data_IF_720419609148
#
_entry.id   IF_720419609148
#
_cell.length_a   1.000
_cell.length_b   1.000
_cell.length_c   1.000
_cell.angle_alpha   90.00
_cell.angle_beta   90.00
_cell.angle_gamma   90.00
#
_symmetry.space_group_name_H-M   'P 1'
#
loop_
_entity.id
_entity.type
_entity.pdbx_description
1 polymer ?
#
# COMPACT_ATOMS: atom_id res chain seq x y z
N UNK A 1 -52.72 42.25 -44.70
CA UNK A 1 -53.04 41.27 -43.56
C UNK A 1 -52.50 39.83 -44.21
N UNK A 2 -52.73 39.97 -45.55
CA UNK A 2 -52.20 38.28 -46.19
C UNK A 2 -50.79 37.61 -46.08
N UNK A 3 -49.93 38.53 -45.10
CA UNK A 3 -48.31 38.41 -45.78
C UNK A 3 -48.22 37.83 -44.49
N UNK A 4 -48.65 38.00 -42.75
CA UNK A 4 -48.54 37.28 -41.95
C UNK A 4 -48.59 35.86 -41.46
N UNK A 5 -49.84 35.36 -42.39
CA UNK A 5 -50.44 33.97 -42.14
C UNK A 5 -49.45 32.94 -43.04
N UNK A 6 -49.12 33.59 -43.88
CA UNK A 6 -48.01 32.47 -44.53
C UNK A 6 -46.45 32.32 -44.15
N UNK A 7 -45.96 32.78 -42.88
CA UNK A 7 -44.90 32.79 -42.62
C UNK A 7 -45.19 31.46 -41.27
N UNK A 8 -46.22 31.99 -40.76
CA UNK A 8 -46.35 30.88 -38.71
C UNK A 8 -47.00 29.30 -40.11
N UNK A 9 -47.35 29.12 -40.94
CA UNK A 9 -47.82 28.20 -41.24
C UNK A 9 -46.46 27.08 -42.17
N UNK A 10 -45.52 27.85 -42.72
CA UNK A 10 -44.45 27.31 -42.77
C UNK A 10 -43.75 27.09 -41.90
N UNK A 11 -43.54 28.10 -40.38
CA UNK A 11 -42.49 27.51 -39.59
C UNK A 11 -43.43 26.17 -38.77
N UNK A 12 -44.70 26.23 -38.84
CA UNK A 12 -45.56 24.78 -38.31
C UNK A 12 -45.24 23.71 -39.54
N UNK A 13 -45.36 23.48 -40.37
CA UNK A 13 -45.12 22.77 -40.92
C UNK A 13 -43.62 22.16 -41.16
N UNK A 14 -42.58 22.97 -41.06
CA UNK A 14 -40.85 22.43 -41.19
C UNK A 14 -40.66 22.06 -39.33
N UNK A 15 -41.87 22.42 -38.10
CA UNK A 15 -41.64 21.34 -37.31
C UNK A 15 -42.10 19.96 -37.13
N UNK A 16 -43.42 19.69 -37.94
CA UNK A 16 -43.81 18.72 -38.49
C UNK A 16 -42.55 17.73 -39.13
N UNK A 17 -41.53 18.18 -40.23
CA UNK A 17 -40.84 17.99 -41.25
C UNK A 17 -39.64 17.71 -40.62
N UNK A 18 -39.55 17.64 -39.46
CA UNK A 18 -38.52 16.88 -38.39
C UNK A 18 -38.34 16.02 -38.40
N UNK A 19 -37.48 15.18 -39.16
CA UNK A 19 -37.57 13.39 -38.79
C UNK A 19 -37.59 13.13 -37.06
N UNK A 20 -38.32 12.86 -36.40
CA UNK A 20 -37.92 12.25 -34.66
C UNK A 20 -37.22 10.86 -35.24
N UNK A 21 -36.13 11.10 -35.75
CA UNK A 21 -35.42 9.66 -35.39
C UNK A 21 -34.81 9.67 -34.12
N UNK A 22 -35.68 9.37 -32.86
CA UNK A 22 -35.45 8.77 -31.89
C UNK A 22 -35.07 7.09 -31.96
N UNK A 23 -34.19 7.07 -31.75
CA UNK A 23 -33.19 5.71 -32.52
C UNK A 23 -33.46 5.04 -31.21
N UNK A 24 -34.21 4.79 -30.30
CA UNK A 24 -33.76 4.59 -29.44
C UNK A 24 -35.33 3.23 -28.74
N UNK A 25 -34.73 1.92 -29.26
CA UNK A 25 -35.92 1.11 -28.67
C UNK A 25 -36.03 1.30 -26.94
N UNK A 26 -37.11 1.18 -26.63
CA UNK A 26 -37.39 0.75 -24.94
C UNK A 26 -37.52 -0.64 -25.05
N UNK A 27 -36.82 -1.41 -24.54
CA UNK A 27 -37.17 -2.85 -24.41
C UNK A 27 -37.42 -3.47 -22.96
N UNK A 28 -38.58 -3.81 -22.94
CA UNK A 28 -38.92 -4.54 -21.50
C UNK A 28 -38.23 -5.82 -21.66
N UNK A 29 -38.18 -5.70 -20.20
CA UNK A 29 -36.92 -7.18 -19.55
C UNK A 29 -37.83 -7.71 -18.76
N UNK A 30 -38.05 -8.78 -18.30
CA UNK A 30 -39.22 -9.51 -17.32
C UNK A 30 -38.07 -9.07 -15.65
N UNK A 31 -38.13 -8.94 -14.90
CA UNK A 31 -37.16 -8.78 -13.98
C UNK A 31 -36.69 -7.47 -13.91
N UNK A 32 -36.50 -6.95 -14.72
CA UNK A 32 -35.64 -5.51 -14.73
C UNK A 32 -36.54 -4.55 -15.43
N UNK A 33 -37.83 -4.48 -15.68
CA UNK A 33 -38.82 -3.49 -16.26
C UNK A 33 -38.49 -2.68 -17.77
N UNK A 34 -38.08 -1.45 -18.12
CA UNK A 34 -38.48 -0.69 -19.40
C UNK A 34 -36.64 -0.58 -19.40
N UNK A 35 -35.82 -0.62 -20.31
CA UNK A 35 -34.51 -0.15 -20.11
C UNK A 35 -34.48 0.42 -21.77
N UNK A 36 -33.72 1.82 -21.79
CA UNK A 36 -33.30 1.93 -22.83
C UNK A 36 -32.28 1.29 -23.32
N UNK A 37 -31.85 1.04 -24.91
CA UNK A 37 -30.87 0.42 -25.20
C UNK A 37 -30.76 1.21 -27.07
N UNK A 38 -29.94 1.71 -26.65
CA UNK A 38 -29.55 2.66 -28.43
C UNK A 38 -29.34 1.57 -29.16
N UNK A 39 -29.83 1.65 -30.83
CA UNK A 39 -29.18 1.28 -31.58
C UNK A 39 -27.98 2.11 -32.17
N UNK A 40 -27.07 0.58 -32.44
CA UNK A 40 -25.56 0.93 -32.66
C UNK A 40 -25.78 1.12 -34.15
N UNK A 41 -24.37 2.01 -35.10
CA UNK A 41 -24.42 1.83 -36.36
C UNK A 41 -23.88 0.83 -36.82
N UNK A 42 -23.75 0.12 -38.03
CA UNK A 42 -23.24 -1.01 -38.30
C UNK A 42 -22.38 -0.58 -39.39
N UNK A 43 -20.85 -0.60 -39.69
CA UNK A 43 -19.92 -0.25 -40.76
C UNK A 43 -19.38 -1.97 -41.31
N UNK A 44 -19.44 -2.76 -40.51
CA UNK A 44 -18.63 -3.68 -41.05
C UNK A 44 -18.92 -5.17 -40.36
N UNK A 45 -18.55 -6.22 -41.13
CA UNK A 45 -19.35 -7.71 -40.89
C UNK A 45 -19.35 -8.03 -39.86
N UNK A 46 -18.42 -7.74 -38.53
CA UNK A 46 -18.05 -8.08 -37.47
C UNK A 46 -19.15 -7.28 -36.25
N UNK A 47 -20.03 -5.74 -37.27
CA UNK A 47 -20.77 -4.83 -36.34
C UNK A 47 -21.98 -5.13 -35.88
N UNK A 48 -22.57 -5.41 -34.86
CA UNK A 48 -24.20 -5.06 -34.94
C UNK A 48 -24.81 -4.17 -34.26
N UNK A 49 -26.01 -4.49 -34.16
CA UNK A 49 -27.47 -3.01 -34.05
C UNK A 49 -27.34 -3.11 -33.07
N UNK A 50 -27.42 -4.18 -31.65
CA UNK A 50 -27.69 -4.51 -30.43
C UNK A 50 -26.22 -5.05 -29.61
N UNK A 51 -26.79 -4.94 -28.60
CA UNK A 51 -25.26 -4.90 -27.27
C UNK A 51 -25.09 -6.56 -27.33
N UNK A 52 -26.48 -7.01 -27.05
CA UNK A 52 -26.59 -8.65 -26.92
C UNK A 52 -25.84 -9.29 -28.35
N UNK A 53 -26.04 -9.10 -29.50
CA UNK A 53 -25.83 -9.60 -30.74
C UNK A 53 -24.45 -9.22 -30.69
N UNK A 54 -23.44 -7.81 -30.18
CA UNK A 54 -22.31 -7.36 -30.55
C UNK A 54 -21.58 -8.23 -29.62
N UNK A 55 -22.23 -8.23 -28.20
CA UNK A 55 -20.90 -9.11 -27.14
C UNK A 55 -21.16 -10.71 -27.93
N UNK A 56 -21.96 -11.07 -28.79
CA UNK A 56 -22.19 -12.69 -28.90
C UNK A 56 -20.82 -12.64 -30.19
N UNK A 57 -21.00 -12.23 -30.93
CA UNK A 57 -19.86 -12.02 -32.10
C UNK A 57 -18.73 -11.81 -31.38
N UNK A 58 -18.02 -11.03 -30.33
CA UNK A 58 -17.02 -10.91 -29.20
C UNK A 58 -17.05 -12.45 -28.77
N UNK A 59 -17.40 -13.18 -28.21
CA UNK A 59 -17.37 -14.35 -27.70
C UNK A 59 -17.06 -15.34 -28.30
N UNK A 60 -17.86 -15.22 -29.71
CA UNK A 60 -17.64 -16.35 -30.45
C UNK A 60 -16.06 -16.07 -31.29
N UNK A 61 -15.43 -14.77 -31.35
CA UNK A 61 -14.04 -14.79 -31.56
C UNK A 61 -13.24 -14.90 -30.95
N UNK A 62 -13.49 -14.53 -29.87
CA UNK A 62 -12.49 -15.25 -28.30
C UNK A 62 -12.58 -16.55 -28.67
N UNK A 63 -13.74 -17.39 -28.38
CA UNK A 63 -13.82 -18.73 -28.30
C UNK A 63 -12.75 -19.79 -29.96
N UNK A 64 -12.85 -18.50 -30.98
CA UNK A 64 -12.23 -19.34 -31.91
C UNK A 64 -10.53 -18.73 -32.10
N UNK A 65 -10.41 -17.67 -30.88
CA UNK A 65 -8.45 -17.79 -30.60
C UNK A 65 -8.32 -16.23 -31.48
N UNK A 66 -9.39 -15.36 -32.10
CA UNK A 66 -9.42 -14.15 -32.57
C UNK A 66 -9.32 -12.69 -31.20
N UNK A 67 -8.51 -12.97 -30.60
CA UNK A 67 -8.31 -12.36 -29.42
C UNK A 67 -8.49 -10.66 -29.72
N UNK A 68 -7.64 -9.97 -30.77
CA UNK A 68 -7.60 -8.55 -31.35
C UNK A 68 -9.22 -8.32 -31.97
N UNK A 69 -9.89 -9.57 -32.85
CA UNK A 69 -11.05 -9.23 -33.09
C UNK A 69 -12.25 -9.27 -31.61
N UNK A 70 -12.16 -10.21 -30.66
CA UNK A 70 -12.68 -9.89 -29.73
C UNK A 70 -12.64 -8.84 -29.17
N UNK A 71 -11.83 -7.91 -28.62
CA UNK A 71 -11.30 -6.84 -28.05
C UNK A 71 -12.32 -5.98 -28.63
N UNK A 72 -11.64 -5.82 -30.26
CA UNK A 72 -12.37 -5.07 -31.11
C UNK A 72 -13.85 -4.59 -30.72
N UNK A 73 -14.76 -6.00 -30.89
CA UNK A 73 -16.35 -6.24 -31.17
C UNK A 73 -16.72 -6.09 -29.31
N UNK A 74 -15.91 -6.38 -28.21
CA UNK A 74 -16.43 -6.50 -26.95
C UNK A 74 -16.10 -4.12 -26.32
N UNK A 75 -15.06 -4.08 -26.89
CA UNK A 75 -14.93 -2.71 -26.72
C UNK A 75 -16.23 -2.05 -27.43
N UNK A 76 -16.89 -2.24 -28.19
CA UNK A 76 -17.53 -1.59 -28.98
C UNK A 76 -18.75 -1.82 -28.04
N UNK A 77 -19.11 -2.90 -27.61
CA UNK A 77 -20.49 -2.64 -26.30
C UNK A 77 -20.01 -1.77 -25.23
N UNK A 78 -18.77 -1.99 -24.75
CA UNK A 78 -18.38 -0.79 -23.70
C UNK A 78 -18.67 0.72 -24.08
N UNK A 79 -18.48 0.87 -25.67
CA UNK A 79 -18.32 2.37 -26.18
C UNK A 79 -20.02 2.47 -26.23
N UNK A 80 -20.46 1.81 -26.56
CA UNK A 80 -21.48 2.03 -27.57
C UNK A 80 -23.16 2.22 -26.97
N UNK A 81 -23.04 1.05 -25.67
CA UNK A 81 -24.35 0.66 -24.62
C UNK A 81 -23.64 0.96 -23.44
N UNK A 82 -23.26 1.80 -22.88
CA UNK A 82 -21.93 1.78 -21.64
C UNK A 82 -23.09 1.19 -20.34
N UNK A 83 -24.22 1.52 -20.50
CA UNK A 83 -25.22 1.20 -19.60
C UNK A 83 -25.84 0.66 -19.51
N UNK A 84 -25.91 -0.88 -20.88
CA UNK A 84 -25.94 -1.78 -20.75
C UNK A 84 -25.72 -3.42 -20.03
N UNK A 85 -26.42 -4.01 -19.37
CA UNK A 85 -25.97 -5.37 -18.55
C UNK A 85 -25.25 -6.14 -19.77
N UNK A 86 -25.06 -5.72 -20.80
CA UNK A 86 -24.12 -6.47 -21.44
C UNK A 86 -22.42 -5.93 -21.55
N UNK A 87 -22.46 -4.36 -20.74
CA UNK A 87 -21.38 -3.70 -20.68
C UNK A 87 -20.37 -4.53 -19.48
N UNK A 88 -21.09 -4.82 -18.79
CA UNK A 88 -19.63 -5.44 -17.83
C UNK A 88 -19.42 -6.78 -18.27
N UNK A 89 -20.14 -7.19 -18.96
CA UNK A 89 -19.85 -8.96 -19.47
C UNK A 89 -18.37 -8.71 -20.80
N UNK A 90 -18.84 -7.33 -21.36
CA UNK A 90 -18.06 -6.99 -22.26
C UNK A 90 -16.95 -7.00 -21.76
N UNK A 91 -16.66 -5.62 -21.16
CA UNK A 91 -15.57 -5.31 -19.59
C UNK A 91 -14.73 -6.39 -19.53
N UNK A 92 -15.38 -7.59 -19.02
CA UNK A 92 -14.39 -8.54 -18.50
C UNK A 92 -14.25 -9.12 -19.69
N UNK A 93 -14.53 -9.41 -20.83
CA UNK A 93 -13.99 -10.03 -21.86
C UNK A 93 -13.07 -9.84 -22.73
N UNK A 94 -12.90 -8.06 -22.84
CA UNK A 94 -11.28 -7.67 -22.85
C UNK A 94 -10.34 -7.62 -22.15
N UNK A 95 -10.40 -7.34 -20.67
CA UNK A 95 -9.85 -8.56 -19.38
C UNK A 95 -9.30 -9.91 -20.01
N UNK A 96 -10.13 -10.62 -20.38
CA UNK A 96 -9.51 -12.04 -20.93
C UNK A 96 -8.92 -12.45 -22.47
N UNK A 97 -9.35 -11.12 -23.11
CA UNK A 97 -8.57 -11.33 -24.43
C UNK A 97 -7.30 -10.67 -23.90
N UNK A 98 -7.06 -9.53 -23.31
CA UNK A 98 -5.60 -9.09 -22.52
C UNK A 98 -4.73 -10.02 -22.47
N UNK A 99 -5.45 -11.07 -21.54
CA UNK A 99 -4.90 -11.89 -20.49
C UNK A 99 -4.09 -12.75 -21.60
N UNK A 100 -5.01 -13.74 -22.38
CA UNK A 100 -5.01 -14.52 -23.55
C UNK A 100 -3.47 -14.49 -24.13
N UNK A 101 -3.54 -12.90 -25.05
CA UNK A 101 -2.74 -12.09 -25.69
C UNK A 101 -1.23 -11.85 -24.78
N UNK A 102 -0.90 -12.19 -23.32
CA UNK A 102 -0.26 -12.05 -22.21
C UNK A 102 0.36 -10.80 -22.12
N UNK A 103 -0.68 -10.05 -22.09
CA UNK A 103 -0.77 -8.63 -21.92
C UNK A 103 -1.50 -8.38 -20.60
N UNK A 104 -0.79 -8.73 -19.78
CA UNK A 104 -1.28 -8.62 -17.89
C UNK A 104 -1.36 -7.83 -17.63
N UNK A 105 -0.86 -6.16 -17.78
CA UNK A 105 -0.92 -4.88 -17.29
C UNK A 105 -1.99 -3.94 -17.64
N UNK A 106 -2.45 -4.85 -19.24
CA UNK A 106 -4.10 -4.41 -20.00
C UNK A 106 -4.70 -4.76 -19.44
N UNK A 107 -5.10 -6.88 -18.88
CA UNK A 107 -5.61 -7.18 -18.39
C UNK A 107 -6.00 -7.27 -17.42
N UNK A 108 -5.05 -6.52 -16.25
CA UNK A 108 -5.23 -6.05 -15.02
C UNK A 108 -6.00 -4.76 -15.26
N UNK A 109 -5.58 -3.90 -15.58
CA UNK A 109 -6.72 -2.39 -16.04
C UNK A 109 -7.68 -2.82 -16.91
N UNK A 110 -8.22 -3.46 -17.43
CA UNK A 110 -9.56 -4.11 -18.08
C UNK A 110 -10.76 -4.31 -16.91
N UNK A 111 -9.66 -5.56 -16.16
CA UNK A 111 -10.74 -6.00 -15.22
C UNK A 111 -10.56 -4.93 -13.50
N UNK A 112 -9.79 -4.21 -13.59
CA UNK A 112 -10.02 -3.28 -12.31
C UNK A 112 -11.32 -2.18 -13.31
N UNK A 113 -11.23 -1.68 -14.56
CA UNK A 113 -12.30 -0.77 -14.58
C UNK A 113 -13.21 -1.72 -14.89
N UNK A 114 -13.92 -2.86 -14.91
CA UNK A 114 -15.23 -3.93 -14.80
C UNK A 114 -15.70 -3.55 -13.51
N UNK A 115 -14.97 -4.18 -12.00
CA UNK A 115 -15.03 -3.83 -11.17
C UNK A 115 -15.75 -2.18 -10.68
N UNK A 116 -15.37 -1.46 -11.56
CA UNK A 116 -15.49 0.05 -10.90
C UNK A 116 -16.41 0.18 -11.55
N UNK A 117 -16.93 -0.09 -12.94
CA UNK A 117 -17.53 0.62 -13.37
C UNK A 117 -19.31 -0.33 -13.48
N UNK A 118 -18.81 -1.38 -13.31
CA UNK A 118 -20.09 -2.97 -13.09
C UNK A 118 -19.91 -3.63 -11.70
N UNK A 119 -20.15 -3.18 -10.75
CA UNK A 119 -19.82 -3.59 -9.37
C UNK A 119 -20.86 -4.97 -9.51
N UNK A 120 -21.75 -4.69 -9.98
CA UNK A 120 -22.48 -6.13 -9.83
C UNK A 120 -22.07 -6.99 -10.72
N UNK A 121 -21.44 -7.08 -11.68
CA UNK A 121 -20.76 -8.10 -12.49
C UNK A 121 -21.04 -9.85 -11.65
N UNK A 122 -21.69 -10.44 -12.44
CA UNK A 122 -21.53 -11.90 -12.37
C UNK A 122 -20.17 -12.63 -12.04
N UNK A 123 -19.44 -12.17 -12.58
CA UNK A 123 -17.75 -12.61 -12.69
C UNK A 123 -16.80 -12.07 -11.51
N UNK A 124 -17.72 -11.57 -10.44
CA UNK A 124 -16.34 -10.80 -8.81
C UNK A 124 -15.55 -11.22 -9.03
N UNK A 125 -15.76 -12.32 -8.30
CA UNK A 125 -14.70 -13.33 -7.45
C UNK A 125 -13.79 -13.94 -8.53
N UNK A 126 -13.89 -13.93 -9.47
CA UNK A 126 -13.43 -14.49 -10.78
C UNK A 126 -12.26 -13.87 -11.12
N UNK A 127 -12.24 -12.26 -11.26
CA UNK A 127 -12.12 -11.16 -11.83
C UNK A 127 -10.99 -10.84 -10.48
N UNK A 128 -11.43 -10.77 -9.27
CA UNK A 128 -9.94 -10.80 -8.08
C UNK A 128 -9.33 -12.02 -8.38
N UNK A 129 -9.70 -13.05 -8.65
CA UNK A 129 -8.45 -14.16 -8.41
C UNK A 129 -7.93 -13.74 -9.49
N UNK A 130 -8.23 -13.93 -10.77
CA UNK A 130 -7.48 -12.90 -12.30
C UNK A 130 -6.49 -12.07 -11.94
N UNK A 131 -6.88 -10.97 -11.42
CA UNK A 131 -6.38 -10.23 -10.74
C UNK A 131 -4.87 -10.24 -9.92
N UNK A 132 -5.27 -11.27 -9.05
CA UNK A 132 -4.09 -11.71 -7.69
C UNK A 132 -3.32 -12.83 -8.83
N UNK A 133 -4.02 -13.26 -9.95
CA UNK A 133 -2.74 -14.43 -10.36
C UNK A 133 -2.00 -13.66 -11.11
N UNK A 134 -2.51 -12.88 -11.64
CA UNK A 134 -1.42 -11.58 -12.84
C UNK A 134 -0.59 -10.66 -11.53
N UNK A 135 -0.94 -10.25 -10.37
CA UNK A 135 -0.29 -10.01 -9.71
C UNK A 135 1.06 -10.44 -9.31
N UNK A 136 0.57 -11.70 -8.91
CA UNK A 136 1.86 -12.96 -8.81
C UNK A 136 2.61 -12.90 -9.85
N UNK A 137 2.67 -13.16 -11.00
CA UNK A 137 3.00 -13.39 -11.61
C UNK A 137 4.35 -12.38 -12.04
N UNK A 138 3.79 -11.09 -11.89
CA UNK A 138 5.00 -10.21 -11.81
C UNK A 138 5.41 -10.04 -10.21
N UNK A 139 5.03 -10.86 -9.09
CA UNK A 139 5.78 -10.86 -8.48
C UNK A 139 7.00 -11.94 -8.35
N UNK A 140 6.58 -13.05 -9.21
CA UNK A 140 7.32 -14.40 -9.91
C UNK A 140 8.39 -13.77 -10.80
N UNK A 141 8.47 -12.30 -10.79
CA UNK A 141 9.32 -11.69 -11.66
C UNK A 141 9.22 -11.59 -12.99
N UNK A 142 8.25 -11.77 -13.79
CA UNK A 142 8.07 -11.49 -14.60
C UNK A 142 7.78 -9.57 -15.23
N UNK A 143 8.49 -9.48 -16.07
CA UNK A 143 8.94 -7.89 -16.36
C UNK A 143 7.41 -6.95 -16.63
N UNK A 144 7.32 -5.90 -16.54
CA UNK A 144 6.67 -4.95 -17.08
C UNK A 144 6.87 -4.02 -18.51
N UNK A 145 6.07 -4.57 -19.34
CA UNK A 145 5.99 -3.77 -20.59
C UNK A 145 6.18 -2.68 -20.75
N UNK A 146 6.87 -2.03 -21.77
CA UNK A 146 6.72 -0.81 -22.16
C UNK A 146 6.02 -0.98 -23.58
N UNK A 147 5.41 0.33 -23.66
CA UNK A 147 4.07 0.47 -24.66
C UNK A 147 3.42 -1.18 -24.78
N UNK A 148 3.64 -1.66 -23.99
CA UNK A 148 2.77 -3.11 -24.10
C UNK A 148 3.53 -4.23 -24.72
N UNK A 149 4.86 -3.99 -25.36
CA UNK A 149 5.43 -5.27 -26.22
C UNK A 149 7.08 -5.37 -25.58
N UNK A 150 7.68 -4.66 -25.07
CA UNK A 150 9.05 -4.56 -24.99
C UNK A 150 9.21 -4.66 -23.27
N UNK A 151 9.72 -5.97 -23.02
CA UNK A 151 9.82 -6.87 -21.14
C UNK A 151 11.23 -5.58 -21.20
N UNK A 152 10.67 -4.64 -20.06
CA UNK A 152 11.85 -3.30 -19.78
C UNK A 152 12.56 -3.75 -18.27
N UNK A 153 11.90 -3.91 -17.24
CA UNK A 153 12.03 -3.93 -15.44
C UNK A 153 11.04 -4.53 -14.93
N UNK A 154 11.37 -5.19 -13.87
CA UNK A 154 11.01 -5.42 -12.68
C UNK A 154 10.63 -4.24 -11.76
N UNK A 155 9.14 -4.60 -11.51
CA UNK A 155 8.69 -3.44 -10.68
C UNK A 155 8.18 -3.56 -9.25
N UNK A 156 8.58 -4.19 -8.30
CA UNK A 156 8.44 -4.63 -7.09
C UNK A 156 7.35 -3.65 -6.61
N UNK A 157 7.63 -2.47 -6.71
CA UNK A 157 6.31 -1.37 -6.06
C UNK A 157 5.24 -1.13 -7.13
N UNK A 158 5.18 -1.09 -8.35
CA UNK A 158 3.86 -1.07 -8.89
C UNK A 158 3.15 -2.59 -8.63
N UNK A 159 4.64 -3.57 -8.44
CA UNK A 159 3.42 -5.17 -8.30
C UNK A 159 3.05 -4.86 -6.72
N UNK A 160 3.83 -4.52 -5.78
CA UNK A 160 2.81 -3.90 -4.33
C UNK A 160 1.71 -3.43 -4.66
N UNK A 161 1.89 -2.39 -5.09
CA UNK A 161 -0.08 -1.72 -6.08
C UNK A 161 -0.78 -2.31 -6.14
N UNK A 162 -0.64 -3.54 -7.77
CA UNK A 162 -1.51 -4.17 -8.24
C UNK A 162 -2.01 -5.14 -6.47
N UNK A 163 -1.51 -5.59 -5.96
CA UNK A 163 -2.30 -5.87 -4.73
C UNK A 163 -3.10 -5.54 -4.00
N UNK A 164 -2.23 -4.38 -3.86
CA UNK A 164 -2.90 -3.29 -2.64
C UNK A 164 -4.61 -3.22 -3.37
N UNK A 165 -4.50 -2.76 -5.01
CA UNK A 165 -5.57 -2.63 -5.54
C UNK A 165 -7.04 -3.76 -5.20
N UNK A 166 -6.36 -4.88 -5.43
CA UNK A 166 -6.67 -6.31 -5.09
C UNK A 166 -7.33 -6.49 -4.08
N UNK A 167 -6.84 -6.45 -3.24
CA UNK A 167 -7.21 -5.97 -1.42
C UNK A 167 -8.21 -5.00 -1.43
N UNK A 168 -8.26 -3.66 -2.24
CA UNK A 168 -9.14 -2.91 -1.77
C UNK A 168 -10.32 -2.92 -2.45
N UNK A 169 -10.12 -3.62 -3.29
CA UNK A 169 -11.67 -4.48 -4.41
C UNK A 169 -12.20 -5.44 -3.48
N UNK A 170 -11.17 -6.45 -3.09
CA UNK A 170 -12.42 -7.57 -2.35
C UNK A 170 -10.92 -7.67 -0.61
N UNK A 171 -11.43 -7.24 0.27
CA UNK A 171 -10.22 -7.79 1.09
C UNK A 171 -11.13 -9.26 1.72
N UNK A 172 -12.57 -9.20 2.09
CA UNK A 172 -12.38 -10.53 2.46
C UNK A 172 -13.05 -11.87 1.50
N UNK A 173 -12.55 -11.51 0.57
CA UNK A 173 -12.82 -12.98 -0.68
C UNK A 173 -11.23 -13.47 -0.56
N UNK A 174 -11.19 -14.69 -0.79
CA UNK A 174 -10.03 -16.13 -0.78
C UNK A 174 -9.05 -15.56 -1.55
N UNK A 175 -8.82 -14.66 -1.77
CA UNK A 175 -7.57 -14.09 -2.40
C UNK A 175 -6.70 -12.67 -1.82
N UNK A 176 -7.75 -11.72 -1.00
CA UNK A 176 -7.58 -10.88 -0.10
C UNK A 176 -6.26 -10.86 1.07
N UNK A 177 -7.01 -11.98 1.53
CA UNK A 177 -5.81 -12.09 3.00
C UNK A 177 -4.30 -12.49 1.99
N UNK A 178 -4.30 -13.29 1.03
CA UNK A 178 -3.11 -13.75 0.10
C UNK A 178 -2.40 -12.65 -0.31
N UNK A 179 -3.22 -11.42 -0.73
CA UNK A 179 -2.23 -10.45 -1.45
C UNK A 179 -2.13 -9.22 -0.36
N UNK A 180 -2.46 -9.41 0.78
CA UNK A 180 -2.67 -8.30 1.63
C UNK A 180 -0.70 -8.64 2.22
N UNK A 181 -0.57 -9.84 2.41
CA UNK A 181 0.54 -11.18 2.53
C UNK A 181 1.61 -10.68 1.63
N UNK A 182 1.44 -10.62 0.27
CA UNK A 182 2.03 -10.65 -0.86
C UNK A 182 2.76 -9.07 -1.14
N UNK A 183 1.70 -7.91 -0.54
CA UNK A 183 2.33 -6.87 -0.69
C UNK A 183 3.58 -6.64 0.26
N UNK A 184 3.93 -7.15 1.38
CA UNK A 184 4.28 -7.36 2.37
C UNK A 184 5.93 -8.43 1.84
N UNK A 185 5.90 -9.17 1.11
CA UNK A 185 6.83 -9.83 0.17
C UNK A 185 7.47 -8.54 -0.81
N UNK A 186 6.19 -8.06 -1.53
CA UNK A 186 6.63 -7.08 -2.79
C UNK A 186 7.60 -6.20 -1.67
N UNK A 187 7.74 -5.35 -0.68
CA UNK A 187 8.45 -4.61 0.15
C UNK A 187 9.70 -5.20 0.33
N UNK A 188 9.44 -6.41 0.97
CA UNK A 188 11.11 -7.46 1.00
C UNK A 188 11.65 -7.13 -0.37
N UNK A 189 11.51 -7.54 -1.49
CA UNK A 189 12.24 -7.75 -2.51
C UNK A 189 12.86 -6.75 -2.75
N UNK A 190 11.73 -5.16 -2.08
CA UNK A 190 12.81 -4.03 -2.51
C UNK A 190 14.00 -3.64 -1.44
N UNK A 191 14.03 -4.46 -0.07
CA UNK A 191 15.03 -4.41 1.11
C UNK A 191 14.19 -3.11 1.62
N UNK A 192 12.70 -3.20 1.75
CA UNK A 192 12.06 -1.81 2.75
C UNK A 192 11.37 -2.50 3.83
N UNK A 193 11.86 -3.09 4.31
CA UNK A 193 11.72 -3.97 5.86
C UNK A 193 10.71 -3.62 6.54
N UNK A 194 11.09 -1.98 6.77
CA UNK A 194 9.49 -1.55 7.71
C UNK A 194 8.45 -1.71 7.14
N UNK A 195 8.28 -1.20 5.97
CA UNK A 195 6.99 -1.19 4.86
C UNK A 195 6.50 -2.56 4.83
N UNK A 196 6.94 -3.20 4.68
CA UNK A 196 7.29 -4.96 5.01
C UNK A 196 6.33 -5.60 6.13
N UNK A 197 6.85 -5.25 7.18
CA UNK A 197 6.48 -5.27 8.42
C UNK A 197 5.11 -4.69 8.46
N UNK A 198 5.30 -3.70 8.22
CA UNK A 198 3.46 -2.84 8.13
C UNK A 198 2.36 -3.45 7.56
N UNK A 199 3.15 -3.82 6.34
CA UNK A 199 1.69 -4.97 5.58
C UNK A 199 1.85 -6.49 6.05
N UNK A 200 2.57 -6.84 6.69
CA UNK A 200 2.42 -8.14 7.31
C UNK A 200 1.26 -7.84 8.32
N UNK A 201 1.58 -6.59 9.27
CA UNK A 201 0.73 -6.15 10.82
C UNK A 201 -0.04 -6.29 10.19
N UNK A 202 -0.61 -5.30 9.10
CA UNK A 202 -2.09 -5.08 8.64
C UNK A 202 -2.80 -6.49 8.13
N UNK A 203 -1.66 -7.15 7.89
CA UNK A 203 -2.39 -8.96 7.78
C UNK A 203 -3.18 -9.56 8.57
N UNK A 204 -2.04 -9.60 9.84
CA UNK A 204 -2.47 -9.71 11.09
C UNK A 204 -3.58 -9.41 11.95
N UNK A 205 -3.60 -7.50 11.81
CA UNK A 205 -4.54 -7.05 12.21
C UNK A 205 -6.37 -7.82 11.37
N UNK A 206 -6.17 -7.62 10.32
CA UNK A 206 -7.18 -7.29 9.57
C UNK A 206 -8.12 -8.76 9.47
N UNK A 207 -6.92 -9.97 9.67
CA UNK A 207 -7.32 -11.58 9.04
C UNK A 207 -6.82 -12.55 10.63
N UNK A 208 -7.70 -11.40 11.86
CA UNK A 208 -7.70 -12.31 13.17
C UNK A 208 -7.68 -13.73 12.63
N UNK A 209 -9.39 -13.44 12.80
CA UNK A 209 -9.99 -14.64 12.48
C UNK A 209 -9.47 -15.44 11.52
N UNK A 210 -8.65 -15.97 10.66
CA UNK A 210 -8.07 -16.48 9.93
C UNK A 210 -6.97 -16.98 10.48
N UNK A 211 -6.56 -17.92 11.76
CA UNK A 211 -5.33 -18.57 12.42
C UNK A 211 -3.96 -18.47 11.39
N UNK A 212 -4.51 -19.12 10.01
CA UNK A 212 -3.30 -19.83 9.31
C UNK A 212 -1.88 -18.50 8.72
N UNK A 213 -3.67 -17.17 8.36
CA UNK A 213 -3.03 -16.06 7.62
C UNK A 213 -2.18 -15.03 8.64
N UNK A 214 -3.02 -14.97 10.18
CA UNK A 214 -2.68 -14.25 11.14
C UNK A 214 -0.95 -14.82 11.88
N UNK A 215 -0.91 -16.44 11.79
CA UNK A 215 0.78 -16.77 11.98
C UNK A 215 1.46 -16.18 11.27
N UNK A 216 1.01 -16.54 10.25
CA UNK A 216 1.93 -16.46 8.89
C UNK A 216 2.14 -14.65 8.72
N UNK A 217 1.45 -14.17 9.21
CA UNK A 217 1.64 -12.49 8.99
C UNK A 217 2.91 -11.99 9.93
N UNK A 218 2.64 -12.97 11.26
CA UNK A 218 3.31 -12.16 11.88
C UNK A 218 4.72 -12.99 12.56
N UNK A 219 4.65 -14.23 11.84
CA UNK A 219 5.79 -14.86 11.56
C UNK A 219 6.73 -14.22 10.57
N UNK A 220 6.37 -13.79 9.86
CA UNK A 220 6.80 -12.98 8.42
C UNK A 220 7.44 -11.45 8.85
N UNK A 221 6.62 -11.19 9.50
CA UNK A 221 6.95 -9.61 9.45
C UNK A 221 7.96 -9.82 11.01
N UNK A 222 8.17 -10.79 11.85
CA UNK A 222 9.23 -11.24 12.40
C UNK A 222 10.59 -11.07 11.95
N UNK A 223 10.54 -12.32 10.99
CA UNK A 223 11.50 -12.04 9.61
C UNK A 223 12.16 -11.08 8.88
N UNK A 224 11.13 -10.28 8.99
CA UNK A 224 11.57 -8.98 7.80
C UNK A 224 12.27 -8.07 8.95
N UNK A 225 12.29 -8.02 10.36
CA UNK A 225 13.33 -7.18 10.87
C UNK A 225 13.93 -7.98 11.55
N UNK A 226 14.25 -9.51 11.20
CA UNK A 226 15.40 -10.44 11.62
C UNK A 226 16.42 -9.81 10.27
N UNK A 227 16.18 -10.14 9.23
CA UNK A 227 16.83 -9.49 7.93
C UNK A 227 16.99 -8.24 7.43
N UNK A 228 16.87 -6.90 8.17
CA UNK A 228 17.06 -5.87 8.95
C UNK A 228 17.87 -5.47 10.00
N UNK A 229 17.98 -6.52 10.88
CA UNK A 229 18.78 -6.49 11.67
C UNK A 229 19.53 -7.37 11.62
N UNK A 230 20.25 -7.92 10.87
CA UNK A 230 21.62 -8.30 10.61
C UNK A 230 22.15 -7.93 9.75
N UNK A 231 21.93 -6.77 9.04
CA UNK A 231 22.47 -6.03 7.86
C UNK A 231 22.98 -4.61 8.66
N UNK A 232 22.57 -4.41 9.90
CA UNK A 232 22.53 -2.80 10.75
C UNK A 232 23.42 -3.37 11.49
N UNK A 233 24.47 -3.33 11.36
CA UNK A 233 26.01 -3.73 12.49
C UNK A 233 25.96 -2.76 13.91
N UNK A 234 25.33 -1.77 13.42
CA UNK A 234 25.16 -0.32 15.08
C UNK A 234 23.53 -0.59 15.50
N UNK A 235 22.54 -1.06 14.86
CA UNK A 235 21.57 -0.53 15.19
C UNK A 235 20.53 -2.14 15.51
N UNK A 236 20.50 -2.47 16.82
CA UNK A 236 20.10 -3.32 17.83
C UNK A 236 19.08 -3.16 17.81
N UNK A 237 18.26 -1.85 17.57
CA UNK A 237 16.56 -1.64 18.02
C UNK A 237 15.61 -2.82 17.01
N UNK A 238 16.13 -3.44 16.01
CA UNK A 238 15.13 -4.15 15.50
C UNK A 238 15.42 -5.31 15.45
N UNK A 239 16.77 -5.70 15.96
CA UNK A 239 16.60 -7.16 16.97
C UNK A 239 15.63 -7.34 17.92
N UNK A 240 15.62 -6.75 18.89
CA UNK A 240 14.33 -6.52 19.91
C UNK A 240 12.87 -6.59 19.08
N UNK A 241 12.26 -5.80 18.32
CA UNK A 241 11.55 -5.59 17.59
C UNK A 241 11.20 -7.09 16.86
N UNK A 242 12.18 -7.60 16.30
CA UNK A 242 11.99 -9.22 15.61
C UNK A 242 11.93 -9.92 16.58
N UNK A 243 12.53 -10.05 18.24
CA UNK A 243 12.07 -10.88 19.18
C UNK A 243 11.15 -11.11 19.89
N UNK A 244 10.57 -9.54 19.64
CA UNK A 244 9.34 -9.44 20.41
C UNK A 244 8.09 -10.05 19.46
N UNK A 245 8.10 -9.74 18.57
CA UNK A 245 7.13 -10.42 17.31
C UNK A 245 6.96 -12.03 17.29
N UNK A 246 8.19 -12.39 17.19
CA UNK A 246 8.57 -14.03 17.24
C UNK A 246 7.76 -14.39 18.66
N UNK A 247 8.18 -14.04 19.88
CA UNK A 247 7.98 -14.54 21.11
C UNK A 247 6.37 -14.19 20.97
N UNK A 248 5.29 -13.39 20.40
CA UNK A 248 4.40 -12.84 20.39
C UNK A 248 3.41 -14.22 19.46
N UNK A 249 4.56 -14.59 17.97
CA UNK A 249 3.78 -15.87 17.52
C UNK A 249 4.02 -16.47 17.92
N UNK A 250 4.98 -17.11 18.95
CA UNK A 250 5.19 -18.45 19.82
C UNK A 250 4.01 -18.58 20.88
N UNK A 251 3.78 -17.61 21.68
CA UNK A 251 2.59 -17.52 22.25
C UNK A 251 1.40 -17.53 21.76
N UNK A 252 1.13 -16.76 20.57
CA UNK A 252 -0.33 -17.00 19.98
C UNK A 252 -0.52 -17.86 19.35
N UNK A 253 0.81 -18.85 18.72
CA UNK A 253 0.60 -19.63 17.86
C UNK A 253 1.21 -21.79 18.66
N UNK A 254 1.16 -21.86 19.70
CA UNK A 254 2.29 -22.52 20.53
C UNK A 254 2.52 -23.85 19.46
N UNK A 255 1.65 -24.48 19.06
CA UNK A 255 1.15 -25.31 18.26
C UNK A 255 1.60 -25.22 16.45
N UNK A 256 1.96 -23.99 15.95
CA UNK A 256 2.54 -24.21 14.69
C UNK A 256 4.06 -24.57 14.71
N UNK A 257 4.14 -25.38 13.42
CA UNK A 257 5.91 -25.77 12.74
C UNK A 257 6.74 -24.74 12.69
N UNK A 258 6.34 -23.88 12.96
CA UNK A 258 7.46 -22.86 12.72
C UNK A 258 8.18 -22.24 14.30
N UNK A 259 7.81 -22.98 15.05
CA UNK A 259 7.85 -22.44 16.72
C UNK A 259 9.66 -22.64 16.81
N UNK A 260 9.44 -24.06 16.58
CA UNK A 260 11.21 -23.84 16.69
C UNK A 260 12.06 -23.20 15.91
N UNK A 261 11.87 -23.00 14.48
CA UNK A 261 12.56 -21.99 13.60
C UNK A 261 12.33 -20.53 14.18
N UNK A 262 11.39 -19.92 14.93
CA UNK A 262 11.16 -18.93 15.35
C UNK A 262 12.38 -18.41 16.92
N UNK A 263 12.07 -19.44 17.45
CA UNK A 263 13.48 -20.25 18.77
C UNK A 263 14.75 -20.53 18.32
N UNK A 264 15.21 -20.74 17.60
CA UNK A 264 16.17 -20.40 17.01
C UNK A 264 16.74 -19.17 16.53
N UNK A 265 15.74 -18.08 15.77
CA UNK A 265 16.32 -16.92 15.26
C UNK A 265 16.47 -15.94 16.59
N UNK A 266 15.18 -16.00 17.63
CA UNK A 266 15.35 -15.66 19.14
C UNK A 266 16.66 -15.45 19.55
N UNK A 267 17.26 -17.15 19.34
CA UNK A 267 18.91 -17.07 19.94
C UNK A 267 19.64 -16.58 19.22
N UNK A 268 19.76 -16.71 17.92
CA UNK A 268 20.53 -15.58 16.94
C UNK A 268 20.59 -14.33 17.06
N UNK A 269 19.56 -13.70 17.01
CA UNK A 269 19.08 -12.22 17.60
C UNK A 269 19.75 -12.09 18.61
N UNK A 270 19.72 -12.54 19.65
CA UNK A 270 20.11 -12.46 20.86
C UNK A 270 21.84 -12.28 21.31
N UNK A 271 22.17 -13.33 20.25
CA UNK A 271 23.91 -13.57 20.45
C UNK A 271 24.44 -12.50 19.42
N UNK A 272 23.99 -11.64 18.55
CA UNK A 272 24.20 -10.70 17.83
C UNK A 272 24.09 -9.72 18.32
N UNK A 273 22.85 -9.60 19.23
CA UNK A 273 22.67 -8.05 20.35
C UNK A 273 23.87 -8.12 21.46
N UNK A 274 23.89 -9.63 21.93
CA UNK A 274 25.18 -9.58 23.35
C UNK A 274 26.63 -9.48 22.36
N UNK A 275 26.82 -9.57 21.00
CA UNK A 275 27.84 -9.08 20.26
C UNK A 275 27.80 -7.92 19.98
N UNK A 276 26.69 -7.18 19.57
CA UNK A 276 27.07 -5.46 19.53
C UNK A 276 27.29 -4.67 20.81
N UNK A 277 26.37 -5.39 22.22
CA UNK A 277 27.03 -4.57 23.06
C UNK A 277 28.64 -5.24 23.68
N UNK A 278 28.82 -6.21 23.51
CA UNK A 278 30.35 -6.41 23.59
C UNK A 278 31.56 -5.29 22.85
N UNK A 279 30.95 -5.20 21.40
CA UNK A 279 32.15 -4.59 20.69
C UNK A 279 32.08 -3.04 20.89
N UNK A 280 30.82 -2.60 21.24
CA UNK A 280 30.55 -1.35 22.06
C UNK A 280 31.19 -0.82 23.44
N UNK A 281 30.94 -2.14 23.45
CA UNK A 281 31.76 -1.71 25.39
C UNK A 281 33.23 -1.75 24.95
N UNK A 282 34.41 -2.25 24.36
CA UNK A 282 35.57 -2.47 23.73
C UNK A 282 35.62 -1.18 23.26
N UNK A 283 34.99 -0.59 22.68
CA UNK A 283 34.78 0.96 21.83
C UNK A 283 35.50 1.79 22.96
N UNK A 284 34.33 1.89 23.70
CA UNK A 284 34.10 2.75 25.05
C UNK A 284 35.22 2.52 25.94
N UNK A 285 35.95 1.03 26.08
CA UNK A 285 36.88 0.59 27.32
C UNK A 285 38.91 1.10 26.07
N UNK A 286 38.51 1.26 25.00
CA UNK A 286 39.83 2.15 24.46
C UNK A 286 40.10 3.57 24.22
N UNK A 287 38.85 4.03 24.65
CA UNK A 287 38.73 5.22 24.91
C UNK A 287 38.52 5.94 25.94
N UNK A 288 39.16 5.04 26.95
CA UNK A 288 39.11 5.49 28.40
C UNK A 288 38.02 5.81 29.20
N UNK A 289 36.62 5.62 28.50
CA UNK A 289 35.31 5.84 28.84
C UNK A 289 34.84 4.46 30.01
N UNK A 290 35.80 4.67 31.16
CA UNK A 290 35.55 3.25 31.77
C UNK A 290 34.34 3.22 32.07
N UNK A 291 33.09 3.63 32.60
CA UNK A 291 31.51 3.74 33.32
C UNK A 291 30.88 3.46 31.68
N UNK A 292 31.30 3.76 30.41
CA UNK A 292 30.43 3.17 29.45
C UNK A 292 30.90 1.76 29.18
N UNK A 293 31.98 1.40 29.23
CA UNK A 293 32.21 0.50 29.04
C UNK A 293 31.86 -0.86 29.94
N UNK A 294 31.67 -0.82 31.17
CA UNK A 294 31.07 -1.53 32.11
C UNK A 294 29.66 -2.09 31.78
N UNK A 295 29.19 -0.36 31.57
CA UNK A 295 27.30 -0.61 31.07
C UNK A 295 27.28 -1.44 30.20
N UNK A 296 27.74 -1.40 28.96
CA UNK A 296 27.77 -2.30 27.72
C UNK A 296 28.21 -3.43 27.86
N UNK A 297 29.44 -3.72 28.60
CA UNK A 297 29.44 -5.07 29.13
C UNK A 297 28.22 -5.89 29.86
N UNK A 298 28.16 -5.43 30.59
CA UNK A 298 26.69 -6.10 31.22
C UNK A 298 25.19 -6.09 30.48
N UNK A 299 25.09 -4.99 29.60
CA UNK A 299 24.25 -4.89 28.54
C UNK A 299 24.43 -6.37 27.70
N UNK A 300 25.64 -6.40 27.19
CA UNK A 300 25.94 -7.86 26.73
C UNK A 300 25.39 -9.02 27.86
N UNK A 301 25.80 -9.17 28.56
CA UNK A 301 25.26 -10.11 29.52
C UNK A 301 24.00 -10.21 29.84
N UNK A 302 23.41 -9.29 29.86
CA UNK A 302 21.87 -9.46 29.73
C UNK A 302 20.98 -10.08 28.58
N UNK A 303 21.73 -9.22 27.52
CA UNK A 303 21.23 -10.10 26.06
C UNK A 303 21.33 -11.37 26.39
N UNK A 304 22.75 -11.96 26.04
CA UNK A 304 22.67 -13.33 26.25
C UNK A 304 24.06 -13.57 27.11
N UNK A 305 23.81 -14.25 28.53
CA UNK A 305 24.97 -14.05 29.40
C UNK A 305 25.39 -15.67 29.39
N UNK A 306 25.17 -16.41 28.41
CA UNK A 306 25.80 -17.85 28.09
C UNK A 306 26.64 -17.60 26.89
N UNK A 307 26.70 -16.45 25.62
CA UNK A 307 27.23 -16.19 24.89
C UNK A 307 28.93 -16.16 24.90
N UNK A 308 29.58 -16.60 23.60
CA UNK A 308 30.98 -16.87 23.49
C UNK A 308 31.78 -15.75 24.01
N UNK A 309 30.96 -14.45 24.17
CA UNK A 309 31.48 -13.15 24.77
C UNK A 309 31.52 -12.92 26.28
N UNK A 310 30.53 -13.99 26.97
CA UNK A 310 30.03 -13.49 28.41
C UNK A 310 31.15 -13.73 29.45
N UNK A 311 32.37 -15.17 29.35
CA UNK A 311 33.66 -14.63 30.21
C UNK A 311 34.41 -13.42 30.40
N UNK A 312 34.49 -13.33 28.92
CA UNK A 312 35.23 -11.84 28.77
C UNK A 312 34.75 -10.35 29.33
N UNK A 313 33.21 -10.55 28.96
CA UNK A 313 32.72 -9.49 29.96
C UNK A 313 32.62 -9.55 31.21
N UNK A 314 32.64 -10.21 32.21
CA UNK A 314 32.81 -10.46 33.28
C UNK A 314 34.05 -10.20 34.00
N UNK A 315 35.32 -10.96 33.41
CA UNK A 315 36.13 -10.54 33.80
C UNK A 315 36.77 -8.61 33.49
N UNK A 316 36.24 -8.56 32.03
CA UNK A 316 36.35 -6.81 32.23
C UNK A 316 36.11 -5.95 33.07
N UNK A 317 34.44 -6.54 33.55
CA UNK A 317 33.65 -5.58 34.29
C UNK A 317 34.16 -5.36 35.44
N UNK A 318 35.25 -6.67 36.18
CA UNK A 318 35.24 -7.36 37.12
C UNK A 318 37.25 -6.18 37.40
N UNK A 319 37.65 -5.83 36.03
CA UNK A 319 38.85 -4.95 36.14
C UNK A 319 38.37 -3.73 36.01
N UNK A 320 37.28 -3.12 35.35
CA UNK A 320 36.98 -1.78 35.42
C UNK A 320 36.31 -1.21 35.88
N UNK A 321 35.45 -1.91 36.71
CA UNK A 321 34.66 -1.34 38.52
C UNK A 321 35.41 -0.41 38.87
N UNK A 322 36.33 -0.74 39.51
CA UNK A 322 37.30 0.59 40.60
C UNK A 322 37.45 2.17 39.80
N UNK A 323 37.95 1.96 38.06
CA UNK A 323 37.72 3.11 37.74
C UNK A 323 36.41 3.74 36.64
N UNK A 324 35.65 2.87 36.79
CA UNK A 324 34.01 3.46 36.21
C UNK A 324 33.75 4.16 37.57
N UNK A 325 33.96 3.46 38.97
CA UNK A 325 32.85 4.13 39.91
C UNK A 325 34.31 5.50 40.47
N UNK A 326 35.40 5.29 39.94
CA UNK A 326 36.21 6.81 40.28
C UNK A 326 35.51 7.92 39.42
N UNK A 327 35.24 7.34 37.61
CA UNK A 327 34.97 8.02 36.88
C UNK A 327 33.14 8.97 37.25
N UNK A 328 32.39 7.86 37.45
CA UNK A 328 31.45 8.33 37.96
C UNK A 328 31.28 9.12 38.90
N UNK A 329 31.76 8.98 39.60
CA UNK A 329 31.83 10.47 40.82
C UNK A 329 32.59 11.17 41.01
N UNK A 330 33.36 11.63 39.73
CA UNK A 330 34.01 12.48 38.81
C UNK A 330 32.57 13.32 38.32
N UNK A 331 32.10 12.60 37.31
CA UNK A 331 30.80 13.10 36.89
C UNK A 331 30.23 13.38 37.42
N UNK A 332 29.47 12.93 38.68
CA UNK A 332 28.44 13.69 39.36
C UNK A 332 28.61 14.83 40.38
N UNK A 333 30.03 14.85 40.91
CA UNK A 333 30.92 16.24 41.46
C UNK A 333 30.82 17.30 40.50
N UNK A 334 30.66 17.04 38.65
CA UNK A 334 30.75 18.03 37.96
C UNK A 334 29.01 18.11 37.48
N UNK A 335 28.22 17.25 37.35
CA UNK A 335 27.25 17.39 37.18
C UNK A 335 26.74 18.75 38.25
N UNK A 336 26.99 18.54 39.79
CA UNK A 336 26.50 19.05 40.95
C UNK A 336 27.13 20.53 40.59
N UNK A 337 28.25 20.44 40.59
CA UNK A 337 28.64 21.98 39.93
C UNK A 337 28.20 22.76 39.27
N UNK A 338 27.89 22.18 37.84
CA UNK A 338 26.48 22.66 36.51
C UNK A 338 25.55 23.04 37.51
N UNK A 339 24.99 22.35 37.66
CA UNK A 339 23.59 22.41 38.35
C UNK A 339 23.29 23.36 39.29
N UNK A 340 24.42 23.88 40.48
CA UNK A 340 24.35 24.96 41.14
C UNK A 340 24.83 26.16 40.46
N UNK A 341 26.00 26.24 39.66
CA UNK A 341 25.85 27.25 38.93
C UNK A 341 24.85 27.57 37.39
N UNK A 342 24.01 26.90 37.37
CA UNK A 342 22.60 27.07 36.69
C UNK A 342 21.41 27.61 37.49
N UNK A 343 20.97 27.64 38.49
CA UNK A 343 20.49 28.07 40.08
C UNK A 343 21.21 29.52 39.93
N UNK A 344 22.00 29.26 40.49
CA UNK A 344 23.34 30.51 40.91
C UNK A 344 22.62 31.89 39.29
N UNK A 345 23.09 31.32 38.23
CA UNK A 345 22.09 32.01 37.05
C UNK A 345 20.89 32.53 36.93
N UNK A 346 20.06 31.61 37.64
CA UNK A 346 18.87 32.50 37.35
C UNK A 346 18.25 33.05 38.29
N UNK A 347 19.41 33.25 39.80
CA UNK A 347 18.30 33.66 41.08
C UNK A 347 19.22 35.25 40.39
N UNK A 348 20.38 35.25 40.02
CA UNK A 348 21.08 37.09 39.33
C UNK A 348 20.64 37.00 38.16
N UNK A 349 19.50 36.26 37.62
CA UNK A 349 18.78 37.06 36.10
C UNK A 349 17.67 38.18 36.79
N UNK A 350 18.05 39.42 36.64
CA UNK A 350 16.91 40.57 36.47
C UNK A 350 16.08 40.25 36.33
N UNK A 351 14.91 40.14 37.34
CA UNK A 351 13.26 39.99 36.88
C UNK A 351 13.32 40.83 35.93
N UNK A 352 12.68 40.13 34.75
CA UNK A 352 12.16 40.53 33.81
C UNK A 352 10.88 41.20 34.21
N UNK A 353 10.81 42.57 34.59
CA UNK A 353 9.34 43.09 34.42
C UNK A 353 8.71 43.10 33.60
N UNK A 354 6.89 42.06 33.61
CA UNK A 354 6.49 42.35 32.59
C UNK A 354 5.76 43.31 32.06
N UNK A 355 6.80 43.39 30.62
CA UNK A 355 5.91 44.17 29.83
C UNK A 355 4.79 43.78 29.81
N UNK A 356 3.59 45.39 30.12
CA UNK A 356 2.13 45.22 29.71
C UNK A 356 1.89 44.48 28.42
N UNK A 357 1.40 43.20 28.67
CA UNK A 357 0.77 42.83 27.34
C UNK A 357 -0.13 44.35 26.44
N UNK A 358 -0.30 44.40 26.20
CA UNK A 358 -1.13 45.99 25.30
C UNK A 358 -2.57 44.81 25.11
N UNK A 359 -3.59 45.33 25.45
CA UNK A 359 -5.13 44.74 25.30
C UNK A 359 -5.53 44.14 23.70
N UNK A 360 -5.76 42.86 23.70
CA UNK A 360 -6.36 42.79 22.64
C UNK A 360 -7.13 43.23 21.79
N UNK A 361 -7.22 43.48 20.79
CA UNK A 361 -8.30 44.10 19.85
C UNK A 361 -9.61 44.03 20.08
N UNK A 362 -10.71 44.51 20.34
CA UNK A 362 -12.05 43.76 20.42
C UNK A 362 -12.59 43.07 19.56
N UNK A 363 -13.02 42.33 19.37
CA UNK A 363 -13.44 41.64 17.96
C UNK A 363 -14.97 42.36 17.46
N UNK A 364 -14.89 42.90 16.42
CA UNK A 364 -15.94 43.65 15.98
C UNK A 364 -16.68 42.19 15.26
N UNK A 365 -18.40 42.60 15.36
CA UNK A 365 -19.23 41.54 14.96
C UNK A 365 -18.91 41.19 13.83
N UNK A 366 -19.93 40.26 13.26
CA UNK A 366 -19.39 39.50 11.76
C UNK A 366 -20.51 40.36 10.36
N UNK A 367 -19.97 41.17 9.83
CA UNK A 367 -20.70 41.20 8.84
C UNK A 367 -20.51 40.92 7.09
N UNK A 368 -21.43 40.38 6.51
CA UNK A 368 -21.47 40.02 5.39
C UNK A 368 -20.43 39.49 4.03
N UNK A 369 -19.80 38.58 3.72
CA UNK A 369 -20.25 38.57 2.38
C UNK A 369 -19.35 38.75 1.41
N UNK A 370 -18.49 37.96 0.50
CA UNK A 370 -17.79 37.91 -0.75
C UNK A 370 -16.55 38.59 -1.28
N UNK A 371 -15.87 38.14 -2.09
CA UNK A 371 -15.98 36.84 -2.90
C UNK A 371 -14.15 36.39 -2.95
N UNK A 372 -14.30 35.00 -3.23
CA UNK A 372 -12.92 34.64 -3.91
C UNK A 372 -12.09 35.39 -4.62
N UNK A 373 -10.66 35.67 -4.14
CA UNK A 373 -9.26 35.92 -5.44
C UNK A 373 -8.78 34.79 -5.78
N UNK A 374 -8.81 34.59 -7.18
CA UNK A 374 -8.47 34.05 -8.49
C UNK A 374 -6.78 33.78 -8.76
N UNK A 375 -6.47 32.79 -8.35
CA UNK A 375 -5.11 32.31 -8.95
C UNK A 375 -4.15 33.23 -9.79
N UNK A 376 -3.19 33.60 -9.62
CA UNK A 376 -1.82 33.85 -10.28
C UNK A 376 -1.09 33.17 -10.96
N UNK A 377 -1.02 32.87 -12.38
CA UNK A 377 -0.22 32.88 -13.39
C UNK A 377 1.27 31.99 -13.12
N UNK A 378 1.33 31.08 -13.64
CA UNK A 378 2.81 30.61 -13.92
C UNK A 378 3.83 31.32 -14.80
N UNK A 379 5.03 32.08 -14.29
CA UNK A 379 5.79 32.17 -15.19
C UNK A 379 7.42 30.96 -15.30
N UNK A 380 7.85 30.91 -16.67
CA UNK A 380 9.01 29.67 -16.41
C UNK A 380 10.16 30.33 -16.46
N UNK A 381 11.30 29.75 -15.21
CA UNK A 381 12.79 30.17 -15.64
C UNK A 381 13.30 28.96 -16.56
N UNK A 382 14.69 29.74 -16.87
CA UNK A 382 15.90 29.10 -17.73
C UNK A 382 16.35 27.61 -17.48
#
# INVERSE_FOLDING_TARGET
MLRRLTGSAFLLVCLIALPFTCPAPIIFRAGEGWTYEPVGSTGSNWERKRAKDQLQVAQEAFDRGEFRLATKAANRVVKVWPLSDYSGRAQYLVGRCYEARKMDERAFKAYQLTLTKHPKVDNYDEILSRQYTIAQRFLGGQRFKLFGVLPLFRNMEKTANLFGQGVGNGPYNDTGPKAQLDIGTAQEKLKRYPLAVKAYEKAADRYFDRPLVASDAIYRAGQAWEKQALRAEYDQSKAGASIDLFKDFIELYPDDQRVEAANSSISILRLEQARGAYETGRFYERYKRWLGAVIYYNESLQRDGKSPYAEQCRERIELLKPLADAQAKRISVYEEKVRQRGRARATNAPALSPKSIPPAPQSAAPGTTSPAPSDPAKTPAK
#
